data_IF_538738110713
#
_entry.id   IF_538738110713
#
_cell.length_a   1.000
_cell.length_b   1.000
_cell.length_c   1.000
_cell.angle_alpha   90.00
_cell.angle_beta   90.00
_cell.angle_gamma   90.00
#
_symmetry.space_group_name_H-M   'P 1'
#
loop_
_entity.id
_entity.type
_entity.pdbx_description
1 polymer ?
#
# COMPACT_ATOMS: atom_id res chain seq x y z
N UNK A 1 59.25 -4.97 17.49
CA UNK A 1 58.12 -3.82 16.91
C UNK A 1 58.30 -3.64 15.31
N UNK A 2 59.18 -4.48 14.27
CA UNK A 2 59.30 -4.48 12.74
C UNK A 2 58.35 -5.45 12.21
N UNK A 3 58.84 -7.25 13.02
CA UNK A 3 57.67 -8.07 12.27
C UNK A 3 56.55 -7.85 12.97
N UNK A 4 56.12 -7.49 13.62
CA UNK A 4 54.09 -7.41 13.51
C UNK A 4 53.43 -6.13 12.25
N UNK A 5 54.37 -5.25 12.15
CA UNK A 5 53.51 -4.88 10.73
C UNK A 5 54.08 -5.65 9.62
N UNK A 6 54.34 -6.11 8.88
CA UNK A 6 54.56 -6.85 8.18
C UNK A 6 53.12 -8.07 8.01
N UNK A 7 52.46 -8.38 9.10
CA UNK A 7 51.41 -9.41 9.23
C UNK A 7 50.39 -8.41 8.74
N UNK A 8 50.29 -7.46 9.20
CA UNK A 8 49.04 -6.81 8.88
C UNK A 8 49.47 -6.17 7.68
N UNK A 9 50.04 -5.83 6.77
CA UNK A 9 49.76 -5.38 5.40
C UNK A 9 49.54 -6.50 4.50
N UNK A 10 50.03 -7.72 4.94
CA UNK A 10 49.76 -8.73 4.25
C UNK A 10 48.18 -9.37 4.18
N UNK A 11 47.56 -9.36 5.57
CA UNK A 11 45.69 -9.43 5.97
C UNK A 11 45.10 -8.02 5.25
N UNK A 12 45.73 -6.90 4.86
CA UNK A 12 44.67 -5.68 4.27
C UNK A 12 44.75 -6.13 2.73
N UNK A 13 45.93 -6.46 2.13
CA UNK A 13 45.70 -6.72 0.69
C UNK A 13 44.94 -7.97 0.12
N UNK A 14 44.78 -8.95 1.24
CA UNK A 14 43.82 -10.61 0.75
C UNK A 14 42.57 -9.83 0.52
N UNK A 15 42.10 -9.02 1.32
CA UNK A 15 40.35 -8.31 1.52
C UNK A 15 40.02 -7.40 0.19
N UNK A 16 40.75 -7.09 -0.56
CA UNK A 16 41.32 -5.89 -1.74
C UNK A 16 40.74 -7.10 -3.60
N UNK A 17 40.92 -8.26 -3.27
CA UNK A 17 40.99 -9.68 -4.31
C UNK A 17 39.70 -10.07 -4.64
N UNK A 18 38.69 -9.96 -3.50
CA UNK A 18 37.53 -10.91 -3.26
C UNK A 18 36.34 -10.15 -3.71
N UNK A 19 36.20 -8.99 -4.78
CA UNK A 19 35.53 -8.38 -5.31
C UNK A 19 35.43 -8.34 -6.74
N UNK A 20 36.22 -9.22 -7.63
CA UNK A 20 36.21 -9.77 -8.63
C UNK A 20 36.21 -11.22 -9.04
N UNK A 21 35.28 -11.77 -8.58
CA UNK A 21 34.98 -13.53 -9.38
C UNK A 21 33.77 -13.83 -8.89
N UNK A 22 32.66 -13.29 -9.24
CA UNK A 22 31.11 -13.72 -9.16
C UNK A 22 30.24 -13.07 -10.47
N UNK A 23 30.44 -12.64 -11.33
CA UNK A 23 30.17 -11.82 -12.64
C UNK A 23 30.42 -12.67 -13.70
N UNK A 24 30.66 -13.93 -13.89
CA UNK A 24 31.33 -14.96 -15.13
C UNK A 24 30.57 -16.04 -15.05
N UNK A 25 29.76 -16.30 -14.37
CA UNK A 25 28.34 -17.34 -14.60
C UNK A 25 27.34 -17.33 -15.16
N UNK A 26 27.69 -16.79 -16.60
CA UNK A 26 26.97 -16.32 -17.52
C UNK A 26 25.03 -17.59 -17.64
N UNK A 27 24.45 -17.46 -16.50
CA UNK A 27 23.54 -18.37 -16.41
C UNK A 27 22.58 -17.27 -16.62
N UNK A 28 22.38 -16.68 -17.74
CA UNK A 28 21.39 -15.85 -18.44
C UNK A 28 19.95 -16.89 -18.12
N UNK A 29 19.34 -16.42 -17.14
CA UNK A 29 17.97 -16.98 -17.22
C UNK A 29 17.35 -17.51 -18.17
N UNK A 30 17.10 -18.50 -18.61
CA UNK A 30 16.35 -19.30 -20.03
C UNK A 30 15.48 -17.99 -20.18
N UNK A 31 15.04 -17.17 -21.69
CA UNK A 31 14.15 -16.00 -21.72
C UNK A 31 12.65 -16.95 -21.61
N UNK A 32 11.98 -16.60 -20.65
CA UNK A 32 10.53 -16.71 -20.22
C UNK A 32 9.84 -17.20 -21.80
N UNK A 33 9.44 -18.49 -21.87
CA UNK A 33 9.31 -19.04 -22.81
C UNK A 33 8.10 -18.14 -24.01
N UNK A 34 8.66 -17.79 -24.94
CA UNK A 34 7.98 -16.62 -25.82
C UNK A 34 6.80 -17.29 -26.46
N UNK A 35 5.72 -17.10 -25.89
CA UNK A 35 4.62 -18.13 -26.90
C UNK A 35 4.33 -18.36 -28.45
N UNK A 36 5.00 -19.86 -27.62
CA UNK A 36 4.88 -20.33 -29.21
C UNK A 36 3.87 -20.57 -29.98
N UNK A 37 3.54 -20.22 -31.12
CA UNK A 37 2.26 -20.74 -31.29
C UNK A 37 1.34 -21.81 -32.03
N UNK A 38 1.91 -22.76 -30.78
CA UNK A 38 1.09 -24.06 -30.16
C UNK A 38 1.23 -24.24 -28.61
N UNK A 39 1.54 -23.67 -27.44
CA UNK A 39 0.79 -23.25 -26.19
C UNK A 39 -0.38 -23.16 -26.07
N UNK A 40 -1.24 -23.65 -26.21
CA UNK A 40 -2.48 -23.72 -25.73
C UNK A 40 -2.98 -24.45 -24.72
N UNK A 41 -3.47 -23.95 -23.54
CA UNK A 41 -3.73 -24.63 -22.57
C UNK A 41 -4.96 -25.51 -22.20
N UNK A 42 -5.32 -26.34 -23.48
CA UNK A 42 -6.03 -27.40 -23.50
C UNK A 42 -4.96 -28.43 -24.35
N UNK A 43 -3.69 -27.93 -24.49
CA UNK A 43 -2.85 -28.92 -24.88
C UNK A 43 -2.11 -29.12 -24.11
N UNK A 44 -1.54 -27.97 -23.26
CA UNK A 44 -0.08 -28.20 -22.33
C UNK A 44 -1.04 -27.29 -20.91
N UNK A 45 -1.76 -28.19 -19.72
CA UNK A 45 -2.04 -28.14 -19.22
C UNK A 45 -0.63 -27.66 -18.04
N UNK A 46 0.07 -28.25 -17.97
CA UNK A 46 1.24 -27.89 -16.78
C UNK A 46 1.35 -26.49 -17.03
N UNK A 47 1.44 -25.80 -18.31
CA UNK A 47 1.50 -24.16 -18.51
C UNK A 47 0.55 -23.77 -17.26
N UNK A 48 -0.26 -23.48 -16.87
CA UNK A 48 -1.27 -23.06 -15.50
C UNK A 48 -0.48 -23.30 -14.53
N UNK A 49 0.85 -24.74 -14.36
CA UNK A 49 0.95 -25.04 -13.09
C UNK A 49 2.59 -24.90 -12.79
N UNK A 50 3.06 -24.00 -13.79
CA UNK A 50 4.25 -23.52 -13.50
C UNK A 50 4.55 -22.93 -12.56
N UNK A 51 5.76 -23.02 -11.43
CA UNK A 51 6.12 -22.07 -10.54
C UNK A 51 6.37 -21.18 -10.86
N UNK A 52 6.01 -19.85 -10.03
CA UNK A 52 5.75 -18.14 -10.60
C UNK A 52 4.33 -18.09 -11.35
N UNK A 53 3.91 -18.91 -12.28
CA UNK A 53 2.78 -18.57 -13.12
C UNK A 53 1.59 -17.64 -12.02
N UNK A 54 1.20 -16.45 -12.85
CA UNK A 54 0.34 -15.78 -12.39
C UNK A 54 -1.04 -15.93 -12.17
N UNK A 55 -1.07 -17.19 -12.64
CA UNK A 55 -2.72 -18.16 -13.33
C UNK A 55 -2.65 -19.40 -13.05
N UNK A 56 -2.33 -19.69 -11.61
CA UNK A 56 -2.27 -21.44 -11.46
C UNK A 56 -3.03 -22.84 -11.49
N UNK A 57 -4.54 -21.93 -11.88
CA UNK A 57 -5.26 -23.08 -11.93
C UNK A 57 -5.96 -22.97 -13.31
N UNK A 58 -6.33 -24.21 -13.64
CA UNK A 58 -6.86 -24.58 -14.96
C UNK A 58 -8.69 -24.91 -14.86
N UNK A 59 -9.35 -23.58 -15.46
CA UNK A 59 -10.85 -24.33 -15.93
C UNK A 59 -10.94 -23.89 -17.13
N UNK A 60 -11.60 -25.18 -17.61
CA UNK A 60 -12.11 -25.16 -19.42
C UNK A 60 -11.11 -24.69 -20.17
N UNK A 61 -10.14 -24.80 -20.38
CA UNK A 61 -8.95 -24.28 -20.68
C UNK A 61 -8.49 -22.89 -20.78
N UNK A 62 -8.29 -22.64 -19.96
CA UNK A 62 -7.79 -21.19 -19.52
C UNK A 62 -7.32 -21.26 -18.34
N UNK A 63 -5.82 -20.50 -18.03
CA UNK A 63 -5.21 -20.50 -16.79
C UNK A 63 -6.15 -19.40 -16.11
N UNK A 64 -6.33 -19.26 -14.72
CA UNK A 64 -6.60 -18.46 -14.27
C UNK A 64 -6.11 -18.59 -12.58
N UNK A 65 -6.31 -17.16 -12.11
CA UNK A 65 -6.15 -17.22 -10.33
C UNK A 65 -7.28 -17.24 -9.48
N UNK A 66 -7.67 -18.46 -8.89
CA UNK A 66 -8.56 -18.64 -8.01
C UNK A 66 -8.71 -17.93 -6.84
N UNK A 67 -7.63 -17.53 -6.62
CA UNK A 67 -7.22 -16.52 -5.40
C UNK A 67 -7.67 -14.89 -5.47
N UNK A 68 -7.72 -14.62 -7.00
CA UNK A 68 -7.90 -12.93 -7.58
C UNK A 68 -8.85 -12.79 -8.27
N UNK A 69 -9.23 -13.84 -8.76
CA UNK A 69 -10.33 -14.20 -9.88
C UNK A 69 -11.58 -13.67 -9.63
N UNK A 70 -12.61 -12.48 -9.48
CA UNK A 70 -13.90 -12.23 -9.12
C UNK A 70 -14.86 -13.42 -9.92
N UNK A 71 -14.57 -13.94 -11.14
CA UNK A 71 -15.36 -14.78 -11.51
C UNK A 71 -15.02 -16.05 -11.46
N UNK A 72 -14.12 -16.31 -10.91
CA UNK A 72 -13.34 -17.81 -10.05
C UNK A 72 -13.00 -17.75 -9.05
N UNK A 73 -13.60 -17.63 -7.86
CA UNK A 73 -12.90 -17.05 -6.41
C UNK A 73 -13.32 -18.34 -6.41
N UNK A 74 -12.18 -19.31 -5.84
CA UNK A 74 -11.58 -20.11 -4.98
C UNK A 74 -12.06 -21.39 -5.38
N UNK A 75 -12.96 -21.50 -6.74
CA UNK A 75 -12.98 -22.22 -7.86
C UNK A 75 -13.62 -21.99 -9.12
N UNK A 76 -13.63 -22.45 -10.06
CA UNK A 76 -13.83 -22.70 -11.76
C UNK A 76 -15.21 -21.61 -11.54
N UNK A 77 -15.56 -20.82 -12.13
CA UNK A 77 -17.00 -20.38 -12.29
C UNK A 77 -17.68 -19.88 -10.77
N UNK A 78 -17.44 -19.77 -9.88
CA UNK A 78 -17.31 -19.12 -8.84
C UNK A 78 -17.23 -17.72 -7.93
N UNK A 79 -17.96 -17.09 -9.40
CA UNK A 79 -18.24 -15.68 -9.47
C UNK A 79 -18.74 -14.86 -8.03
N UNK A 80 -18.40 -13.69 -7.84
CA UNK A 80 -17.96 -13.01 -6.77
C UNK A 80 -19.48 -12.18 -7.09
N UNK A 81 -20.44 -12.05 -6.23
CA UNK A 81 -21.75 -10.70 -6.02
C UNK A 81 -21.09 -9.70 -6.00
N UNK A 82 -21.86 -8.10 -6.93
CA UNK A 82 -21.78 -7.23 -6.67
C UNK A 82 -21.48 -6.48 -5.29
N UNK A 83 -20.26 -5.59 -5.24
CA UNK A 83 -19.50 -5.42 -3.68
C UNK A 83 -18.50 -6.41 -3.38
N UNK A 84 -18.42 -6.82 -4.04
CA UNK A 84 -17.27 -8.57 -3.11
C UNK A 84 -15.74 -8.43 -4.23
N UNK A 85 -15.18 -8.47 -3.68
CA UNK A 85 -13.77 -8.94 -4.46
C UNK A 85 -13.48 -10.24 -4.16
N UNK A 86 -12.20 -11.32 -4.66
CA UNK A 86 -12.00 -12.41 -4.18
C UNK A 86 -10.88 -11.75 -3.71
N UNK A 87 -10.50 -12.32 -2.40
CA UNK A 87 -8.98 -12.48 -1.95
C UNK A 87 -9.34 -13.43 -0.88
N UNK A 88 -7.95 -14.27 -1.80
CA UNK A 88 -7.58 -15.75 -1.26
C UNK A 88 -8.36 -16.61 -1.12
N UNK A 89 -9.33 -16.71 -2.39
CA UNK A 89 -10.23 -17.61 -2.77
C UNK A 89 -11.48 -17.53 -1.82
N UNK A 90 -11.47 -16.40 -1.79
CA UNK A 90 -13.26 -16.12 -0.89
C UNK A 90 -13.47 -14.54 -1.44
N UNK A 91 -14.50 -14.66 -1.53
CA UNK A 91 -15.09 -13.09 -1.78
C UNK A 91 -15.68 -12.48 -0.90
N UNK A 92 -15.40 -11.22 -0.23
CA UNK A 92 -15.09 -10.55 0.72
C UNK A 92 -16.02 -9.51 0.54
N UNK A 93 -16.56 -8.90 1.11
CA UNK A 93 -16.83 -7.19 0.71
C UNK A 93 -15.90 -6.07 1.21
N UNK A 94 -15.07 -5.50 -0.06
CA UNK A 94 -14.24 -4.64 0.25
C UNK A 94 -14.57 -3.31 1.10
N UNK A 95 -15.91 -2.77 1.13
CA UNK A 95 -16.40 -1.61 1.37
C UNK A 95 -17.14 -1.87 3.08
N UNK A 96 -17.25 -2.96 3.39
CA UNK A 96 -17.55 -3.62 4.86
C UNK A 96 -16.44 -4.14 6.10
N UNK A 97 -15.41 -4.80 5.10
CA UNK A 97 -14.55 -5.63 5.61
C UNK A 97 -13.27 -4.75 6.40
N UNK A 98 -13.09 -4.51 7.25
CA UNK A 98 -11.74 -3.81 7.97
C UNK A 98 -10.52 -3.98 7.47
N UNK A 99 -10.08 -5.75 7.63
CA UNK A 99 -9.33 -6.28 6.97
C UNK A 99 -8.98 -6.32 5.28
N UNK A 100 -9.64 -5.42 4.21
CA UNK A 100 -9.41 -5.70 3.40
C UNK A 100 -10.10 -4.16 2.79
N UNK A 101 -9.54 -3.40 3.13
CA UNK A 101 -10.38 -1.66 3.45
C UNK A 101 -10.12 -1.47 1.07
N UNK A 102 -11.07 -0.90 1.00
CA UNK A 102 -10.70 -1.09 -0.37
C UNK A 102 -10.11 -1.86 -1.48
N UNK A 103 -9.50 -2.46 -1.11
CA UNK A 103 -8.79 -3.46 -1.82
C UNK A 103 -8.43 -4.90 -0.76
N UNK A 104 -7.93 -6.27 -1.50
CA UNK A 104 -7.79 -7.52 -0.37
C UNK A 104 -6.34 -6.86 0.30
N UNK A 105 -5.99 -7.39 1.82
CA UNK A 105 -5.33 -7.43 2.33
C UNK A 105 -4.31 -5.92 2.90
N UNK A 106 -5.33 -5.05 2.77
CA UNK A 106 -5.47 -3.43 3.18
C UNK A 106 -5.99 -3.21 4.25
N UNK A 107 -5.39 -3.06 5.23
CA UNK A 107 -5.89 -2.64 6.41
C UNK A 107 -5.79 -1.17 6.84
N UNK A 108 -6.13 -0.16 7.44
CA UNK A 108 -5.99 1.02 7.79
C UNK A 108 -4.72 0.81 8.95
N UNK A 109 -4.04 1.85 8.63
CA UNK A 109 -2.91 2.11 9.53
C UNK A 109 -2.85 3.07 10.57
N UNK A 110 -2.07 3.40 11.46
CA UNK A 110 -2.16 4.18 12.50
C UNK A 110 -3.59 4.98 12.54
N UNK A 111 -3.71 6.22 12.66
CA UNK A 111 -4.69 6.61 13.25
C UNK A 111 -5.94 7.12 12.20
N UNK A 112 -5.50 6.29 11.03
CA UNK A 112 -6.64 6.09 10.24
C UNK A 112 -7.82 5.05 10.47
N UNK A 113 -9.09 5.86 10.49
CA UNK A 113 -10.38 5.11 10.42
C UNK A 113 -11.15 4.51 9.17
N UNK A 114 -12.04 3.44 9.16
CA UNK A 114 -12.40 2.62 8.27
C UNK A 114 -13.82 3.28 8.32
N UNK A 115 -13.97 4.34 7.17
CA UNK A 115 -15.25 4.63 6.95
C UNK A 115 -15.74 4.15 5.00
N UNK A 116 -16.73 3.32 4.96
CA UNK A 116 -17.02 2.91 4.18
C UNK A 116 -16.29 2.32 2.74
N UNK A 117 -15.35 1.87 3.46
CA UNK A 117 -14.40 1.28 2.23
C UNK A 117 -12.82 1.86 1.77
N UNK A 118 -12.86 2.87 2.90
CA UNK A 118 -11.55 3.77 2.98
C UNK A 118 -11.09 3.94 4.27
N UNK A 119 -9.66 3.85 4.14
CA UNK A 119 -9.26 4.59 5.13
C UNK A 119 -9.43 6.05 5.65
N UNK A 120 -9.31 6.77 6.55
CA UNK A 120 -9.43 8.11 6.43
C UNK A 120 -8.98 8.45 7.80
N UNK A 121 -8.37 9.80 7.79
CA UNK A 121 -7.65 10.48 8.89
C UNK A 121 -8.54 11.42 9.37
N UNK A 122 -9.22 10.78 10.41
CA UNK A 122 -10.45 11.77 10.97
C UNK A 122 -10.12 12.94 11.67
N UNK A 123 -8.77 12.95 12.03
CA UNK A 123 -8.06 14.17 13.17
C UNK A 123 -7.62 14.83 12.13
N UNK A 124 -7.99 14.79 10.64
CA UNK A 124 -7.62 16.06 9.24
C UNK A 124 -8.49 15.84 8.04
N UNK A 125 -8.80 14.76 8.31
CA UNK A 125 -9.83 14.71 6.67
C UNK A 125 -11.05 15.64 7.07
N UNK A 126 -11.31 16.95 6.13
CA UNK A 126 -12.02 17.74 6.16
C UNK A 126 -14.09 17.24 6.01
N UNK A 127 -14.14 16.05 4.92
CA UNK A 127 -15.38 15.39 5.14
C UNK A 127 -15.33 14.36 6.38
N UNK A 128 -14.46 13.94 7.07
CA UNK A 128 -14.66 13.05 7.84
C UNK A 128 -13.91 13.53 9.22
N UNK A 129 -14.10 14.76 9.76
CA UNK A 129 -13.77 14.71 11.06
C UNK A 129 -14.32 14.21 11.96
N UNK A 130 -13.68 14.09 13.09
CA UNK A 130 -13.99 13.00 14.17
C UNK A 130 -14.46 12.03 13.80
N UNK A 131 -15.68 11.98 13.01
CA UNK A 131 -16.37 10.69 12.47
C UNK A 131 -16.69 10.83 11.41
N UNK A 132 -17.15 9.21 10.38
CA UNK A 132 -17.37 9.16 8.94
C UNK A 132 -17.98 9.94 8.62
N UNK A 133 -17.90 10.91 7.23
CA UNK A 133 -19.10 11.53 7.18
C UNK A 133 -19.48 12.90 7.81
N UNK A 134 -18.50 13.29 8.96
CA UNK A 134 -18.68 14.83 9.65
C UNK A 134 -17.92 15.70 8.78
N UNK A 135 -19.05 16.16 8.01
CA UNK A 135 -18.32 16.56 6.73
C UNK A 135 -18.14 18.41 7.61
N UNK A 136 -16.77 19.04 7.64
CA UNK A 136 -16.55 20.19 8.32
C UNK A 136 -17.70 21.48 7.11
N UNK A 137 -18.29 22.32 7.59
CA UNK A 137 -18.95 23.23 6.89
C UNK A 137 -18.21 24.05 6.27
N UNK A 138 -18.71 25.66 5.71
CA UNK A 138 -17.74 26.08 4.73
C UNK A 138 -16.96 27.35 6.29
N UNK A 139 -15.57 27.48 5.32
CA UNK A 139 -14.48 28.39 6.80
C UNK A 139 -14.26 27.61 7.77
N UNK A 140 -14.66 26.53 7.66
CA UNK A 140 -14.36 25.26 8.95
C UNK A 140 -13.16 24.15 8.16
N UNK A 141 -12.24 24.00 9.21
CA UNK A 141 -11.19 22.65 8.69
C UNK A 141 -11.37 21.82 9.78
N UNK A 142 -10.73 20.79 9.61
CA UNK A 142 -10.52 19.50 10.56
C UNK A 142 -9.14 19.86 11.17
N UNK A 143 -9.23 20.14 12.89
CA UNK A 143 -8.21 20.14 13.46
C UNK A 143 -8.14 19.15 14.46
N UNK A 144 -7.39 18.66 14.47
CA UNK A 144 -6.86 17.60 15.98
C UNK A 144 -9.15 16.96 16.12
N UNK A 145 -9.25 16.05 15.44
CA UNK A 145 -11.01 15.72 15.49
C UNK A 145 -11.54 16.26 15.33
N UNK A 146 -11.74 17.51 15.55
CA UNK A 146 -12.51 18.80 16.07
C UNK A 146 -12.64 19.55 14.50
N UNK A 147 -14.16 20.38 14.73
CA UNK A 147 -14.41 21.01 13.61
C UNK A 147 -14.03 22.40 14.21
N UNK A 148 -12.88 23.04 13.33
CA UNK A 148 -12.86 24.61 14.14
C UNK A 148 -12.57 25.60 13.08
N UNK A 149 -12.84 26.78 13.44
CA UNK A 149 -12.99 27.96 12.24
C UNK A 149 -11.47 28.50 12.25
N UNK A 150 -10.38 28.47 11.25
CA UNK A 150 -9.37 29.05 11.39
C UNK A 150 -9.43 30.55 11.25
N UNK A 151 -10.16 31.06 10.97
CA UNK A 151 -9.99 32.65 10.83
C UNK A 151 -10.71 33.28 12.41
N UNK A 152 -11.19 32.80 13.25
CA UNK A 152 -11.55 33.35 14.64
C UNK A 152 -11.07 32.00 15.52
N UNK A 153 -10.31 31.20 14.86
CA UNK A 153 -9.47 30.24 16.59
C UNK A 153 -8.35 30.89 17.06
N UNK A 154 -8.01 31.44 18.55
CA UNK A 154 -7.24 32.06 18.83
C UNK A 154 -5.82 30.99 18.63
N UNK A 155 -6.18 29.82 18.88
CA UNK A 155 -5.30 27.99 18.85
C UNK A 155 -5.11 27.64 17.90
N UNK A 156 -6.05 28.33 16.58
CA UNK A 156 -5.57 27.56 15.25
C UNK A 156 -5.75 28.33 14.33
N UNK A 157 -5.23 29.58 14.42
CA UNK A 157 -5.39 30.76 13.77
C UNK A 157 -4.52 30.72 12.05
N UNK A 158 -5.55 30.71 10.85
CA UNK A 158 -5.08 30.64 9.56
C UNK A 158 -4.60 29.01 9.86
N UNK A 159 -3.57 27.84 10.41
CA UNK A 159 -4.28 26.90 10.25
C UNK A 159 -3.76 25.69 11.64
N UNK A 160 -4.27 24.57 11.51
CA UNK A 160 -4.32 23.74 13.07
C UNK A 160 -2.74 24.11 13.69
N UNK A 161 -3.23 24.30 15.04
CA UNK A 161 -2.16 24.33 16.27
C UNK A 161 -1.20 25.54 15.78
N UNK A 162 -1.95 26.53 15.65
CA UNK A 162 -1.65 28.09 15.48
C UNK A 162 -1.84 29.03 16.72
N UNK A 163 -1.15 29.30 17.69
CA UNK A 163 -1.79 29.52 18.26
C UNK A 163 -1.48 31.31 18.53
N UNK A 164 -2.10 32.53 18.66
CA UNK A 164 -1.54 33.37 18.39
C UNK A 164 -0.65 33.51 20.21
N UNK A 165 0.06 34.76 20.46
CA UNK A 165 0.13 35.02 21.05
C UNK A 165 -0.63 35.82 22.31
N UNK A 166 0.06 35.68 23.46
CA UNK A 166 -0.91 36.94 24.43
C UNK A 166 -1.22 38.16 24.11
N UNK A 167 -2.49 38.55 24.19
CA UNK A 167 -3.23 39.74 23.97
C UNK A 167 -3.21 39.81 22.12
N UNK A 168 -2.76 38.53 21.17
CA UNK A 168 -3.30 38.75 20.11
C UNK A 168 -4.62 38.44 19.90
N UNK A 169 -5.54 39.04 19.02
CA UNK A 169 -6.95 37.77 18.23
C UNK A 169 -6.73 37.14 16.83
N UNK A 170 -7.34 36.46 16.94
CA UNK A 170 -7.38 35.96 15.38
C UNK A 170 -7.88 36.49 14.78
N UNK A 171 -8.24 37.07 13.64
CA UNK A 171 -8.89 38.10 12.77
C UNK A 171 -8.60 37.26 10.68
N UNK A 172 -9.38 36.86 10.84
CA UNK A 172 -9.62 36.42 9.03
C UNK A 172 -8.23 35.49 8.64
N UNK A 173 -8.06 34.65 9.76
CA UNK A 173 -7.24 33.45 9.75
C UNK A 173 -5.26 34.19 10.13
N UNK A 174 -5.41 35.28 10.87
CA UNK A 174 -4.14 36.08 11.29
C UNK A 174 -4.48 36.29 12.57
N UNK A 175 -3.08 36.32 13.43
CA UNK A 175 -3.17 36.72 14.62
C UNK A 175 -2.66 38.19 14.63
N UNK A 176 -3.22 39.05 15.36
CA UNK A 176 -3.29 40.24 15.04
C UNK A 176 -3.31 41.29 16.56
N UNK A 177 -2.85 42.17 17.22
CA UNK A 177 -3.08 42.67 17.95
C UNK A 177 -4.13 43.03 18.40
N UNK A 178 -4.87 42.95 19.57
CA UNK A 178 -6.25 43.35 19.41
C UNK A 178 -6.65 45.01 20.69
#
# INVERSE_FOLDING_TARGET
MESLKIFLVLLLTITSSFVALSAASGWSLPPPPVASAGYTCDKHLAVCTVAGSVNPNYCKKMCMNLNMDNLNCGKCGKQCKSGKQCCKGKCVNIQTNRSNCGTCGYTCINTDHYCNGKCVNLKTDILNCGSCGNKCGLNLNCCNWKIVNLHTNEKHCGRCQNNCKKDDACMNGICEYA
#
